data_IF_660254694923
#
_entry.id   IF_660254694923
#
_cell.length_a   1.000
_cell.length_b   1.000
_cell.length_c   1.000
_cell.angle_alpha   90.00
_cell.angle_beta   90.00
_cell.angle_gamma   90.00
#
_symmetry.space_group_name_H-M   'P 1'
#
loop_
_entity.id
_entity.type
_entity.pdbx_description
1 polymer ?
#
# COMPACT_ATOMS: atom_id res chain seq x y z
N UNK A 1 -0.80 5.16 -26.84
CA UNK A 1 0.55 4.51 -26.84
C UNK A 1 1.37 4.31 -27.99
N UNK A 2 0.51 3.19 -29.06
CA UNK A 2 1.34 2.73 -29.68
C UNK A 2 1.78 3.93 -30.87
N UNK A 3 1.31 4.77 -31.08
CA UNK A 3 1.54 6.32 -31.56
C UNK A 3 2.98 6.87 -31.36
N UNK A 4 3.06 6.68 -30.06
CA UNK A 4 4.27 7.65 -29.88
C UNK A 4 5.27 6.70 -29.35
N UNK A 5 5.33 5.32 -29.71
CA UNK A 5 6.35 4.51 -30.04
C UNK A 5 7.25 4.38 -28.65
N UNK A 6 6.56 4.50 -27.64
CA UNK A 6 7.35 3.82 -25.95
C UNK A 6 7.17 2.54 -26.06
N UNK A 7 8.57 2.09 -25.72
CA UNK A 7 9.09 0.73 -25.42
C UNK A 7 8.29 0.62 -23.76
N UNK A 8 7.47 -0.59 -23.87
CA UNK A 8 7.12 -0.98 -22.17
C UNK A 8 7.18 -2.04 -22.51
N UNK A 9 7.14 -2.97 -20.84
CA UNK A 9 6.68 -4.15 -20.30
C UNK A 9 5.71 -4.02 -19.57
N UNK A 10 4.61 -5.02 -19.55
CA UNK A 10 3.62 -5.00 -18.39
C UNK A 10 3.81 -6.40 -18.07
N UNK A 11 3.95 -6.42 -16.40
CA UNK A 11 3.89 -7.18 -15.68
C UNK A 11 3.16 -7.52 -14.44
N UNK A 12 2.64 -8.50 -14.20
CA UNK A 12 1.75 -8.45 -12.57
C UNK A 12 2.67 -8.74 -11.47
N UNK A 13 2.51 -8.15 -10.24
CA UNK A 13 2.90 -7.78 -9.27
C UNK A 13 3.39 -8.89 -8.74
N UNK A 14 3.13 -10.57 -8.92
CA UNK A 14 3.95 -12.06 -8.31
C UNK A 14 4.74 -11.99 -9.58
N UNK A 15 4.69 -12.05 -10.73
CA UNK A 15 5.75 -12.38 -11.22
C UNK A 15 7.27 -11.78 -10.92
N UNK A 16 7.36 -10.55 -10.10
CA UNK A 16 8.57 -10.12 -9.87
C UNK A 16 9.12 -11.02 -8.81
N UNK A 17 8.28 -11.66 -8.44
CA UNK A 17 8.83 -13.02 -7.52
C UNK A 17 9.46 -14.09 -8.12
N UNK A 18 9.39 -14.13 -9.46
CA UNK A 18 9.55 -15.55 -10.06
C UNK A 18 11.09 -15.44 -10.74
N UNK A 19 11.92 -16.63 -10.75
CA UNK A 19 12.94 -16.14 -12.00
C UNK A 19 13.15 -16.60 -12.50
N UNK A 20 11.77 -17.74 -13.21
CA UNK A 20 11.63 -18.33 -14.72
C UNK A 20 10.34 -18.06 -15.06
N UNK A 21 9.96 -18.46 -15.94
CA UNK A 21 8.92 -18.72 -16.92
C UNK A 21 8.16 -16.86 -17.55
N UNK A 22 6.96 -17.25 -18.21
CA UNK A 22 6.38 -16.38 -19.09
C UNK A 22 5.23 -15.32 -17.80
N UNK A 23 5.09 -14.51 -18.83
CA UNK A 23 4.11 -13.24 -18.24
C UNK A 23 3.86 -13.03 -19.56
N UNK A 24 2.28 -13.33 -19.69
CA UNK A 24 1.83 -13.28 -21.48
C UNK A 24 3.05 -13.61 -22.15
N UNK A 25 3.47 -12.44 -23.38
CA UNK A 25 4.49 -12.72 -24.29
C UNK A 25 5.95 -12.76 -23.63
N UNK A 26 5.70 -12.10 -22.41
CA UNK A 26 7.48 -11.66 -21.86
C UNK A 26 7.94 -12.84 -21.08
N UNK A 27 9.25 -13.53 -21.30
CA UNK A 27 10.00 -14.31 -20.88
C UNK A 27 10.98 -13.26 -19.37
N UNK A 28 10.80 -13.81 -18.40
CA UNK A 28 10.93 -13.47 -17.46
C UNK A 28 12.71 -13.91 -17.19
N UNK A 29 13.48 -14.60 -17.88
CA UNK A 29 14.88 -15.04 -17.83
C UNK A 29 15.34 -14.01 -18.97
N UNK A 30 14.59 -13.19 -19.93
CA UNK A 30 14.88 -12.68 -20.78
C UNK A 30 15.19 -11.02 -20.54
N UNK A 31 14.26 -10.81 -19.35
CA UNK A 31 14.18 -9.31 -18.79
C UNK A 31 15.36 -8.80 -18.38
N UNK A 32 16.29 -7.41 -19.28
CA UNK A 32 17.08 -6.78 -18.36
C UNK A 32 16.21 -6.06 -17.51
N UNK A 33 16.31 -6.37 -16.30
CA UNK A 33 15.71 -5.76 -15.20
C UNK A 33 15.95 -4.23 -14.72
N UNK A 34 17.39 -4.05 -15.17
CA UNK A 34 18.05 -2.91 -14.57
C UNK A 34 18.06 -2.00 -16.17
N UNK A 35 17.00 -2.00 -17.01
CA UNK A 35 17.19 -1.35 -18.09
C UNK A 35 16.18 -0.39 -18.47
N UNK A 36 15.21 0.07 -17.63
CA UNK A 36 13.79 0.88 -17.55
C UNK A 36 14.10 2.40 -16.89
N UNK A 37 14.02 2.86 -17.62
CA UNK A 37 13.70 4.80 -17.18
C UNK A 37 12.63 4.92 -16.27
N UNK A 38 11.66 4.04 -16.48
CA UNK A 38 10.53 4.54 -15.68
C UNK A 38 9.99 3.10 -15.17
N UNK A 39 9.63 3.22 -14.02
CA UNK A 39 8.68 2.06 -13.29
C UNK A 39 7.19 2.66 -12.66
N UNK A 40 6.07 2.64 -13.58
CA UNK A 40 4.50 2.40 -13.32
C UNK A 40 4.47 1.27 -12.13
N UNK A 41 4.04 1.60 -11.03
CA UNK A 41 3.59 0.55 -10.35
C UNK A 41 1.79 1.19 -9.77
N UNK A 42 0.98 0.33 -10.23
CA UNK A 42 -0.72 0.49 -9.99
C UNK A 42 -0.89 -0.70 -8.84
N UNK A 43 -1.55 -0.28 -7.96
CA UNK A 43 -2.11 -0.65 -6.83
C UNK A 43 -0.62 -0.72 -5.43
N UNK A 44 -0.30 0.25 -5.73
CA UNK A 44 1.30 0.22 -5.21
C UNK A 44 1.21 -0.23 -3.41
N UNK A 45 0.18 0.02 -3.09
CA UNK A 45 0.09 -0.48 -1.65
C UNK A 45 0.09 -1.98 -1.35
N UNK A 46 0.47 -2.74 -2.69
CA UNK A 46 1.11 -4.39 -2.34
C UNK A 46 2.78 -4.44 -1.56
N UNK A 47 3.53 -2.99 -2.19
CA UNK A 47 4.87 -2.97 -2.15
C UNK A 47 4.92 -2.27 -0.60
N UNK A 48 3.80 -2.15 0.51
CA UNK A 48 4.18 -1.68 1.45
C UNK A 48 5.01 -2.75 2.59
N UNK A 49 4.93 -3.78 2.34
CA UNK A 49 5.68 -4.75 3.15
C UNK A 49 6.74 -5.35 2.39
N UNK A 50 7.98 -5.19 3.35
CA UNK A 50 8.72 -6.17 2.72
C UNK A 50 9.57 -7.34 3.66
N UNK A 51 9.03 -8.34 3.29
CA UNK A 51 9.21 -9.42 3.72
C UNK A 51 10.70 -10.54 3.76
N UNK A 52 11.35 -10.44 5.08
CA UNK A 52 12.11 -10.83 4.87
C UNK A 52 12.06 -12.49 5.02
N UNK A 53 12.09 -12.71 3.70
CA UNK A 53 12.35 -14.10 3.55
C UNK A 53 13.70 -14.98 3.84
N UNK A 54 14.36 -15.40 4.43
CA UNK A 54 15.33 -16.38 4.88
C UNK A 54 16.51 -16.80 2.84
N UNK A 55 15.09 -17.27 2.36
CA UNK A 55 16.07 -17.20 0.94
C UNK A 55 14.53 -17.39 -0.62
N UNK A 56 15.04 -16.67 -1.10
CA UNK A 56 14.28 -16.53 -2.63
C UNK A 56 14.33 -15.03 -2.91
N UNK A 57 13.87 -15.17 -3.88
CA UNK A 57 13.53 -13.45 -4.17
C UNK A 57 12.24 -12.98 -3.86
N UNK A 58 12.36 -11.85 -3.55
CA UNK A 58 10.73 -11.37 -3.18
C UNK A 58 10.52 -10.07 -3.95
N UNK A 59 9.48 -9.46 -4.34
CA UNK A 59 9.09 -8.37 -5.86
C UNK A 59 9.43 -7.42 -5.42
N UNK A 60 9.55 -7.55 -3.88
CA UNK A 60 10.01 -5.96 -3.09
C UNK A 60 11.74 -6.01 -3.31
N UNK A 61 12.42 -6.81 -2.67
CA UNK A 61 14.13 -7.10 -3.43
C UNK A 61 14.05 -6.63 -4.90
N UNK A 62 13.01 -7.61 -5.80
CA UNK A 62 13.55 -7.62 -7.05
C UNK A 62 13.63 -6.04 -7.84
N UNK A 63 11.71 -5.32 -7.38
CA UNK A 63 11.72 -4.15 -7.64
C UNK A 63 13.34 -2.60 -6.89
N UNK A 64 13.77 -3.15 -5.43
CA UNK A 64 14.83 -2.69 -5.04
C UNK A 64 16.25 -2.62 -5.91
N UNK A 65 16.61 -3.75 -5.96
CA UNK A 65 17.84 -4.19 -6.36
C UNK A 65 17.97 -4.51 -7.76
N UNK A 66 17.45 -4.75 -8.20
CA UNK A 66 17.60 -5.37 -9.37
C UNK A 66 17.09 -4.21 -10.88
N UNK A 67 15.85 -3.26 -10.61
CA UNK A 67 15.52 -2.42 -11.35
C UNK A 67 15.68 -0.77 -10.67
N UNK A 68 15.60 -0.48 -9.08
CA UNK A 68 15.39 0.78 -9.09
C UNK A 68 16.95 0.98 -8.70
N UNK A 69 17.88 0.45 -8.23
CA UNK A 69 19.21 0.28 -7.99
C UNK A 69 20.28 -0.19 -8.95
N UNK A 70 19.77 -0.85 -10.15
CA UNK A 70 20.54 -1.06 -10.64
C UNK A 70 21.46 -0.26 -11.54
N UNK A 71 21.61 -0.42 -13.30
CA UNK A 71 22.85 0.66 -13.54
C UNK A 71 22.12 2.01 -14.41
N UNK A 72 21.05 1.95 -14.63
CA UNK A 72 19.93 3.35 -15.23
C UNK A 72 19.24 4.03 -13.43
N UNK A 73 19.96 5.20 -13.92
CA UNK A 73 18.41 6.22 -12.72
C UNK A 73 17.19 5.90 -13.04
N UNK A 74 16.44 4.68 -12.95
CA UNK A 74 15.25 4.71 -12.49
C UNK A 74 13.88 5.52 -11.85
N UNK A 75 13.47 6.17 -12.88
CA UNK A 75 12.22 7.29 -12.14
C UNK A 75 11.24 6.34 -11.18
N UNK A 76 10.16 6.72 -10.21
CA UNK A 76 9.27 6.02 -9.93
C UNK A 76 7.81 6.44 -9.74
N UNK A 77 6.46 5.87 -10.71
CA UNK A 77 5.75 6.58 -10.30
C UNK A 77 4.66 5.27 -9.42
N UNK A 78 4.25 5.32 -8.75
CA UNK A 78 3.19 5.06 -7.73
C UNK A 78 1.88 5.26 -8.17
N UNK A 79 0.63 4.56 -8.04
CA UNK A 79 -0.80 4.58 -7.71
C UNK A 79 -1.09 3.61 -7.00
N UNK A 80 -1.75 4.24 -5.97
CA UNK A 80 -3.02 3.92 -5.28
C UNK A 80 -3.68 4.42 -4.47
N UNK A 81 -5.18 3.83 -4.57
CA UNK A 81 -5.82 4.38 -3.81
C UNK A 81 -6.20 4.77 -2.08
N UNK A 82 -5.41 3.69 -2.04
CA UNK A 82 -4.98 3.42 -0.29
C UNK A 82 -3.07 3.04 0.55
N UNK A 83 -2.49 4.11 0.02
CA UNK A 83 -1.22 4.04 0.17
C UNK A 83 -0.91 3.79 1.48
N UNK A 84 -1.46 3.70 2.40
CA UNK A 84 -1.85 3.73 4.00
C UNK A 84 -3.25 2.89 4.50
N UNK A 85 -2.73 1.71 5.01
CA UNK A 85 -3.90 0.62 5.77
C UNK A 85 -4.25 0.83 6.54
N UNK A 86 -3.36 0.31 7.14
CA UNK A 86 -3.49 0.04 8.99
C UNK A 86 -2.15 0.95 9.96
N UNK A 87 -0.71 0.96 8.79
CA UNK A 87 0.00 1.44 9.78
C UNK A 87 0.55 2.84 9.12
N UNK A 88 1.14 4.43 9.39
CA UNK A 88 1.84 5.29 9.37
C UNK A 88 2.92 4.63 8.07
N UNK A 89 3.66 3.59 9.06
CA UNK A 89 4.69 2.95 8.45
C UNK A 89 4.53 2.11 7.04
N UNK A 90 3.44 2.31 6.49
CA UNK A 90 3.05 1.44 5.26
C UNK A 90 3.81 2.60 4.16
N UNK A 91 3.88 3.41 4.52
CA UNK A 91 4.57 4.65 3.45
C UNK A 91 6.01 4.15 3.52
N UNK A 92 7.02 3.87 4.26
CA UNK A 92 8.58 4.18 4.58
C UNK A 92 8.74 3.13 3.34
N UNK A 93 8.08 2.02 2.97
CA UNK A 93 8.51 1.22 2.39
C UNK A 93 8.36 1.32 0.88
N UNK A 94 7.37 2.81 0.48
CA UNK A 94 6.99 3.28 -0.68
C UNK A 94 7.85 4.19 -1.00
N UNK A 95 8.34 4.73 -0.05
CA UNK A 95 9.30 6.29 0.12
C UNK A 95 10.57 6.08 -0.22
N UNK A 96 10.95 4.24 -0.06
CA UNK A 96 12.53 3.83 -0.06
C UNK A 96 12.49 3.68 -1.49
N UNK A 97 11.51 3.43 -2.61
CA UNK A 97 11.65 3.08 -3.65
C UNK A 97 12.01 4.85 -4.52
N UNK A 98 11.83 6.05 -3.86
CA UNK A 98 11.73 6.94 -4.65
C UNK A 98 13.04 7.39 -4.17
N UNK A 99 13.32 7.33 -2.97
CA UNK A 99 14.63 7.31 -2.31
C UNK A 99 15.83 6.75 -2.75
N UNK A 100 15.67 5.44 -3.52
CA UNK A 100 16.54 4.17 -3.58
C UNK A 100 17.13 3.44 -2.03
N UNK A 101 16.61 3.62 -1.19
CA UNK A 101 16.34 3.76 0.00
C UNK A 101 17.27 4.42 0.86
N UNK A 102 18.08 5.27 0.16
CA UNK A 102 18.81 6.34 1.31
C UNK A 102 18.18 7.25 2.23
N UNK A 103 18.35 7.06 3.44
CA UNK A 103 17.49 7.77 4.49
C UNK A 103 17.49 9.08 5.03
N UNK A 104 18.95 9.73 4.48
CA UNK A 104 18.79 11.07 4.19
C UNK A 104 18.35 11.91 3.06
N UNK A 105 17.76 11.05 1.95
CA UNK A 105 17.63 11.97 0.66
C UNK A 105 17.09 13.38 0.79
N UNK A 106 16.18 13.72 1.78
CA UNK A 106 15.54 14.79 2.22
C UNK A 106 16.62 16.01 2.91
N UNK A 107 17.65 15.79 3.31
CA UNK A 107 18.50 16.58 4.02
C UNK A 107 18.46 17.83 3.60
N UNK A 108 18.41 18.10 2.43
CA UNK A 108 18.73 19.43 1.88
C UNK A 108 17.51 20.26 2.03
N UNK A 109 16.25 19.73 2.23
CA UNK A 109 14.82 20.18 2.87
C UNK A 109 14.66 20.62 4.38
N UNK A 110 15.46 20.25 5.40
CA UNK A 110 15.95 19.76 6.55
C UNK A 110 14.75 18.74 6.92
N UNK A 111 14.86 17.64 6.10
CA UNK A 111 14.45 16.33 6.74
C UNK A 111 15.50 15.20 7.23
N UNK A 112 16.11 15.24 8.42
CA UNK A 112 17.54 14.63 8.24
C UNK A 112 17.34 12.68 8.61
N UNK A 113 15.96 12.45 8.88
CA UNK A 113 16.06 10.78 8.11
C UNK A 113 14.19 10.66 7.92
N UNK A 114 13.93 10.30 7.04
CA UNK A 114 12.70 8.94 6.89
C UNK A 114 12.27 8.39 7.58
N UNK A 115 13.67 7.72 8.17
CA UNK A 115 13.14 6.17 8.87
C UNK A 115 12.11 7.00 10.42
N UNK A 116 13.60 7.89 11.05
CA UNK A 116 12.98 8.29 12.55
C UNK A 116 11.58 9.31 11.81
N UNK A 117 11.32 9.88 10.85
CA UNK A 117 10.13 10.31 10.71
C UNK A 117 8.87 9.49 11.00
N UNK A 118 8.41 8.61 9.93
CA UNK A 118 7.82 7.64 9.72
C UNK A 118 7.73 6.71 11.11
N UNK A 119 8.80 6.42 11.92
CA UNK A 119 8.79 5.77 13.31
C UNK A 119 8.02 6.98 14.12
N UNK A 120 8.09 7.91 14.41
CA UNK A 120 7.60 9.07 15.10
C UNK A 120 6.16 8.82 15.14
N UNK A 121 5.72 9.22 13.42
CA UNK A 121 4.46 9.33 13.21
C UNK A 121 3.87 7.75 13.58
N UNK A 122 4.19 7.01 13.51
CA UNK A 122 3.48 5.72 13.58
C UNK A 122 3.57 5.82 15.46
N UNK A 123 4.45 5.97 16.03
CA UNK A 123 4.22 6.10 17.44
C UNK A 123 3.06 6.55 17.77
N UNK A 124 2.97 8.14 17.60
CA UNK A 124 1.40 9.04 17.74
C UNK A 124 0.21 8.26 17.33
N UNK A 125 0.33 7.66 15.84
CA UNK A 125 -0.62 7.07 15.54
C UNK A 125 -1.22 5.89 16.93
N UNK A 126 -0.04 4.95 17.20
CA UNK A 126 -0.44 4.27 17.89
C UNK A 126 -0.94 4.43 19.20
N UNK A 127 -0.25 5.64 19.70
CA UNK A 127 -1.22 6.30 21.05
C UNK A 127 -1.74 6.60 21.22
N UNK A 128 -2.49 7.58 20.20
CA UNK A 128 -3.71 8.16 20.06
C UNK A 128 -4.97 6.97 19.73
N UNK A 129 -4.63 6.15 19.06
CA UNK A 129 -5.54 4.91 18.70
C UNK A 129 -5.88 4.00 20.06
N UNK A 130 -4.28 3.98 20.81
CA UNK A 130 -4.75 3.21 22.20
C UNK A 130 -5.34 3.98 23.74
N UNK A 131 -5.14 5.04 23.28
CA UNK A 131 -5.34 6.20 24.18
C UNK A 131 -6.72 6.40 24.14
N UNK A 132 -7.48 6.53 22.78
CA UNK A 132 -8.97 7.15 22.47
C UNK A 132 -9.78 6.18 22.32
N UNK A 133 -11.06 6.32 22.81
CA UNK A 133 -12.44 5.54 23.10
C UNK A 133 -12.51 5.43 21.91
N UNK A 134 -12.74 3.83 21.18
CA UNK A 134 -13.06 3.76 19.44
C UNK A 134 -14.68 4.65 19.22
N UNK A 135 -15.56 4.78 20.02
CA UNK A 135 -16.68 5.95 19.59
C UNK A 135 -16.25 7.10 19.44
N UNK A 136 -15.35 7.80 20.33
CA UNK A 136 -14.62 8.95 20.28
C UNK A 136 -13.53 9.59 19.39
N UNK A 137 -13.05 8.92 18.90
CA UNK A 137 -12.29 8.69 17.75
C UNK A 137 -11.98 10.33 16.98
N UNK A 138 -11.44 11.16 17.19
CA UNK A 138 -11.37 12.28 16.37
C UNK A 138 -10.01 12.25 15.40
N UNK A 139 -10.25 12.25 14.21
CA UNK A 139 -8.89 12.22 13.24
C UNK A 139 -8.69 13.68 13.46
N UNK A 140 -9.24 14.51 13.34
CA UNK A 140 -8.11 16.08 13.61
C UNK A 140 -7.31 16.16 14.96
N UNK A 141 -7.74 15.51 16.00
CA UNK A 141 -6.96 15.31 16.97
C UNK A 141 -5.46 14.41 16.98
N UNK A 142 -5.39 13.47 15.75
CA UNK A 142 -4.02 13.00 15.43
C UNK A 142 -3.71 13.57 14.68
N UNK A 143 -3.96 14.62 13.57
CA UNK A 143 -3.60 15.55 12.50
C UNK A 143 -2.94 16.49 13.27
N UNK A 144 -2.97 17.46 14.27
CA UNK A 144 -2.91 18.28 15.17
C UNK A 144 -1.53 17.73 15.77
N UNK A 145 -1.94 16.46 15.85
CA UNK A 145 -0.30 15.80 16.94
C UNK A 145 0.67 15.20 15.95
N UNK A 146 0.43 15.06 14.67
CA UNK A 146 1.40 14.40 13.86
C UNK A 146 2.28 16.13 13.87
N UNK A 147 4.09 15.46 13.78
CA UNK A 147 5.01 16.48 13.61
C UNK A 147 4.64 16.83 11.64
N UNK A 148 5.22 18.15 11.72
CA UNK A 148 5.24 18.88 10.31
C UNK A 148 6.27 17.97 9.28
N UNK A 149 7.31 17.51 9.40
CA UNK A 149 7.88 16.57 8.81
C UNK A 149 7.15 15.82 8.21
N UNK A 150 6.86 15.06 8.73
CA UNK A 150 5.70 13.86 8.14
C UNK A 150 4.95 14.46 7.19
N UNK A 151 4.37 15.54 7.46
CA UNK A 151 3.46 16.28 6.24
C UNK A 151 4.51 17.06 5.80
N UNK A 152 5.50 17.51 5.24
CA UNK A 152 6.38 17.97 4.42
C UNK A 152 6.66 16.60 3.32
N UNK A 153 7.48 15.61 4.01
CA UNK A 153 7.60 14.63 2.96
C UNK A 153 6.29 13.93 2.08
N UNK A 154 5.44 13.73 2.75
CA UNK A 154 4.02 14.20 1.95
C UNK A 154 3.52 15.01 1.04
N UNK A 155 3.95 16.14 1.05
CA UNK A 155 3.39 17.32 0.33
C UNK A 155 4.49 16.87 -0.88
N UNK A 156 5.60 16.58 -0.93
CA UNK A 156 6.53 16.32 -1.59
C UNK A 156 6.33 15.28 -2.67
N UNK A 157 6.00 14.33 -2.16
CA UNK A 157 6.47 12.94 -2.82
C UNK A 157 4.57 12.72 -3.22
N UNK A 158 3.70 12.87 -3.12
CA UNK A 158 2.20 12.54 -3.21
C UNK A 158 2.00 14.11 -3.81
N UNK A 159 0.54 13.15 -4.82
CA UNK A 159 -0.12 13.87 -5.42
C UNK A 159 -1.42 13.61 -4.98
N UNK A 160 -2.39 13.92 -4.03
CA UNK A 160 -3.83 13.44 -3.96
C UNK A 160 -4.82 13.97 -4.52
N UNK A 161 -5.81 13.30 -5.43
CA UNK A 161 -7.19 13.86 -5.97
C UNK A 161 -8.02 12.91 -5.12
N UNK A 162 -9.01 13.52 -3.90
CA UNK A 162 -10.19 12.95 -3.76
C UNK A 162 -11.39 13.71 -5.16
N UNK A 163 -12.59 12.82 -4.65
CA UNK A 163 -13.70 13.10 -5.89
C UNK A 163 -14.03 14.58 -5.35
N UNK A 164 -14.29 15.00 -4.28
CA UNK A 164 -14.24 16.72 -4.17
C UNK A 164 -13.35 17.31 -4.35
N UNK A 165 -12.36 17.09 -4.71
CA UNK A 165 -11.44 17.80 -5.74
C UNK A 165 -11.50 17.69 -6.94
N UNK A 166 -11.92 16.63 -7.23
CA UNK A 166 -11.87 16.44 -8.83
C UNK A 166 -13.19 17.28 -8.87
N UNK A 167 -14.50 16.99 -8.50
CA UNK A 167 -15.69 18.49 -8.69
C UNK A 167 -16.03 19.63 -8.40
N UNK A 168 -14.47 19.85 -7.53
CA UNK A 168 -14.25 21.26 -7.61
C UNK A 168 -13.61 21.67 -8.68
N UNK A 169 -12.48 21.54 -9.06
CA UNK A 169 -11.14 21.68 -9.98
C UNK A 169 -11.26 21.41 -11.29
N UNK A 170 -12.06 20.32 -11.69
CA UNK A 170 -12.15 20.07 -12.87
C UNK A 170 -13.35 19.95 -14.13
N UNK A 171 -13.73 20.24 -15.16
CA UNK A 171 -15.06 20.01 -15.52
C UNK A 171 -15.70 18.25 -15.73
N UNK A 172 -16.70 18.70 -15.22
CA UNK A 172 -17.62 17.41 -14.67
C UNK A 172 -18.16 17.11 -16.28
N UNK A 173 -18.52 18.13 -16.91
CA UNK A 173 -18.50 17.63 -18.47
C UNK A 173 -18.28 16.06 -19.73
N UNK A 174 -16.92 15.89 -19.36
CA UNK A 174 -16.14 15.43 -19.78
C UNK A 174 -15.93 13.95 -18.93
N UNK A 175 -16.14 14.36 -17.72
CA UNK A 175 -16.23 12.95 -16.12
C UNK A 175 -17.48 12.78 -15.94
N UNK A 176 -18.53 12.92 -15.63
CA UNK A 176 -19.86 12.91 -14.89
C UNK A 176 -19.82 12.83 -14.01
N UNK A 177 -21.37 12.43 -13.53
CA UNK A 177 -21.34 12.67 -11.94
C UNK A 177 -20.68 11.29 -11.31
N UNK A 178 -19.75 11.53 -10.52
CA UNK A 178 -19.83 10.51 -9.36
C UNK A 178 -20.54 9.85 -8.34
N UNK A 179 -21.35 8.22 -8.90
CA UNK A 179 -22.30 8.02 -8.02
C UNK A 179 -22.70 8.40 -6.41
N UNK A 180 -23.40 8.46 -6.15
CA UNK A 180 -23.96 8.88 -4.98
C UNK A 180 -23.50 8.19 -3.72
N UNK A 181 -23.17 8.03 -2.45
CA UNK A 181 -22.10 7.56 -1.40
C UNK A 181 -23.28 7.34 -0.59
N UNK A 182 -24.06 6.12 -0.79
CA UNK A 182 -25.55 5.41 0.04
C UNK A 182 -24.67 5.12 1.56
N UNK A 183 -25.54 4.98 2.36
CA UNK A 183 -25.00 4.55 3.69
C UNK A 183 -24.74 2.78 3.75
N UNK A 184 -23.67 2.27 4.53
CA UNK A 184 -23.29 1.03 4.55
C UNK A 184 -24.31 0.26 5.26
N UNK A 185 -25.27 -0.54 4.69
CA UNK A 185 -25.55 -1.57 4.96
C UNK A 185 -25.07 -2.92 5.35
N UNK A 186 -25.21 -3.30 6.87
CA UNK A 186 -24.51 -4.18 7.39
C UNK A 186 -25.35 -5.54 7.22
N UNK A 187 -25.46 -6.50 6.37
CA UNK A 187 -25.99 -7.52 6.37
C UNK A 187 -24.97 -8.43 7.16
N UNK A 188 -26.07 -8.93 8.17
CA UNK A 188 -25.24 -10.21 9.09
C UNK A 188 -26.26 -11.64 8.50
N UNK A 189 -25.29 -12.11 7.32
CA UNK A 189 -26.21 -13.27 6.74
C UNK A 189 -26.46 -14.36 8.02
N UNK A 190 -27.13 -15.27 7.94
CA UNK A 190 -27.27 -16.62 8.88
C UNK A 190 -26.47 -17.38 7.79
N UNK A 191 -25.50 -17.91 8.70
CA UNK A 191 -24.11 -18.77 8.08
C UNK A 191 -24.45 -20.17 8.59
N UNK A 192 -25.45 -21.00 9.52
CA UNK A 192 -26.05 -21.52 9.73
C UNK A 192 -27.06 -21.87 9.49
N UNK A 193 -27.62 -22.47 8.34
CA UNK A 193 -28.29 -23.22 7.89
C UNK A 193 -29.26 -24.18 8.81
N UNK A 194 -28.73 -24.86 9.44
CA UNK A 194 -29.35 -25.81 10.41
C UNK A 194 -29.37 -25.42 12.10
N UNK A 195 -29.06 -23.99 12.18
CA UNK A 195 -29.54 -23.52 12.86
C UNK A 195 -29.03 -24.17 14.31
N UNK A 196 -27.50 -24.79 14.44
CA UNK A 196 -26.90 -25.23 15.73
C UNK A 196 -26.13 -24.22 16.02
N UNK A 197 -25.89 -23.28 15.68
CA UNK A 197 -25.57 -21.89 16.19
C UNK A 197 -25.97 -20.98 16.42
N UNK A 198 -26.40 -19.46 17.15
CA UNK A 198 -27.45 -18.77 17.33
C UNK A 198 -26.36 -17.64 16.47
N UNK A 199 -25.15 -17.25 16.52
CA UNK A 199 -24.42 -16.47 16.06
C UNK A 199 -22.86 -16.75 15.63
N UNK A 200 -22.68 -15.95 15.03
CA UNK A 200 -20.97 -15.70 14.03
C UNK A 200 -20.41 -16.37 15.99
N UNK A 201 -20.36 -15.44 16.82
CA UNK A 201 -19.64 -15.98 18.29
C UNK A 201 -19.59 -16.91 18.71
N UNK A 202 -20.83 -17.96 18.84
CA UNK A 202 -20.76 -19.44 19.41
C UNK A 202 -19.83 -20.09 18.15
N UNK A 203 -20.28 -19.65 16.91
CA UNK A 203 -19.20 -20.99 15.51
C UNK A 203 -17.34 -20.45 16.20
N UNK A 204 -17.10 -19.05 16.37
CA UNK A 204 -15.99 -18.74 16.81
C UNK A 204 -15.45 -19.54 18.24
N UNK A 205 -16.18 -19.68 19.08
CA UNK A 205 -16.08 -20.18 20.41
C UNK A 205 -15.89 -21.57 19.97
N UNK A 206 -17.06 -22.34 18.79
CA UNK A 206 -16.67 -23.33 18.87
C UNK A 206 -15.60 -24.28 18.33
N UNK A 207 -14.83 -23.59 17.15
CA UNK A 207 -13.84 -23.15 15.89
C UNK A 207 -12.44 -23.52 17.21
N UNK A 208 -12.37 -22.48 18.00
CA UNK A 208 -11.40 -22.03 19.52
C UNK A 208 -11.17 -22.87 20.33
N UNK A 209 -12.13 -24.01 20.46
CA UNK A 209 -11.56 -24.89 21.06
C UNK A 209 -11.20 -26.41 20.25
N UNK A 210 -11.12 -26.33 19.22
CA UNK A 210 -10.83 -27.48 18.50
C UNK A 210 -9.64 -27.39 18.26
N UNK A 211 -8.26 -28.34 18.52
CA UNK A 211 -7.01 -28.17 18.63
C UNK A 211 -6.46 -27.48 17.20
N UNK A 212 -7.03 -27.61 16.35
CA UNK A 212 -6.33 -27.30 14.42
C UNK A 212 -7.14 -25.40 14.48
N UNK A 213 -7.78 -25.06 15.36
CA UNK A 213 -8.76 -23.72 15.50
C UNK A 213 -7.47 -22.35 15.04
N UNK A 214 -6.33 -22.71 15.54
CA UNK A 214 -5.45 -21.74 14.79
C UNK A 214 -4.65 -21.19 13.62
N UNK A 215 -5.25 -22.09 12.46
CA UNK A 215 -4.68 -22.61 11.84
C UNK A 215 -6.17 -22.18 10.90
N UNK A 216 -7.18 -22.01 10.73
CA UNK A 216 -8.17 -21.78 10.83
C UNK A 216 -8.35 -20.01 10.42
N UNK A 217 -8.48 -19.52 11.27
CA UNK A 217 -8.58 -17.75 11.92
C UNK A 217 -7.95 -17.01 10.73
N UNK A 218 -6.49 -17.85 10.27
CA UNK A 218 -5.72 -16.89 9.53
C UNK A 218 -6.30 -17.22 7.32
N UNK A 219 -6.86 -17.82 7.37
CA UNK A 219 -7.80 -17.30 6.13
C UNK A 219 -9.17 -17.15 6.42
N UNK A 220 -9.55 -16.37 7.00
CA UNK A 220 -10.79 -15.93 6.90
C UNK A 220 -10.90 -14.00 7.32
N UNK A 221 -9.55 -14.00 7.18
CA UNK A 221 -9.51 -12.62 7.62
C UNK A 221 -8.25 -11.91 6.30
#
# INVERSE_FOLDING_TARGET
LAQDRFHYDVLNHPDLSREKGKSGDIDLEMINWGNYDLVVIDESHNFRNNPQKREGMTRYKRLMNDVIRSNVRTKVLMLSATPVNNKMNDLKNQVAFITEGDDRAFNVHGLDSVTQIMREAQRKFTKWYRDTDPDKLQVQELLDNLDGAYFRILDMLTIARSRKHIEKYYDMADIGKFPERLLPITVKPEIDTQMKFKDIGEIYDEISTLTLGWFIVFVLL
#
